data_IF_616944308175
#
_entry.id   IF_616944308175
#
_cell.length_a   1.000
_cell.length_b   1.000
_cell.length_c   1.000
_cell.angle_alpha   90.00
_cell.angle_beta   90.00
_cell.angle_gamma   90.00
#
_symmetry.space_group_name_H-M   'P 1'
#
loop_
_entity.id
_entity.type
_entity.pdbx_description
1 polymer ?
#
# COMPACT_ATOMS: atom_id res chain seq x y z
N UNK A 1 -5.75 -4.52 10.37
CA UNK A 1 -5.32 -2.96 10.52
C UNK A 1 -4.56 -2.88 9.44
N UNK A 2 -3.05 -3.66 9.60
CA UNK A 2 -2.25 -2.92 8.39
C UNK A 2 -2.81 -2.83 6.69
N UNK A 3 -3.62 -4.26 6.39
CA UNK A 3 -3.93 -4.21 5.17
C UNK A 3 -4.84 -3.40 4.60
N UNK A 4 -5.60 -3.34 5.78
CA UNK A 4 -6.84 -1.56 5.01
C UNK A 4 -6.21 -0.28 4.74
N UNK A 5 -4.94 -0.35 5.28
CA UNK A 5 -4.21 0.57 5.51
C UNK A 5 -3.06 0.38 3.95
N UNK A 6 -2.70 -0.25 4.08
CA UNK A 6 -1.90 -0.39 3.00
C UNK A 6 -2.41 -0.84 1.53
N UNK A 7 -3.87 -1.30 1.65
CA UNK A 7 -5.00 -1.24 0.34
C UNK A 7 -5.42 -0.05 -0.08
N UNK A 8 -5.73 0.66 1.00
CA UNK A 8 -6.33 2.18 1.02
C UNK A 8 -7.83 1.94 1.13
N UNK A 9 -8.47 0.45 1.96
CA UNK A 9 -9.76 -0.04 1.80
C UNK A 9 -10.51 1.60 3.09
N UNK A 10 -9.84 1.85 3.72
CA UNK A 10 -10.50 3.06 4.36
C UNK A 10 -10.87 4.36 3.53
N UNK A 11 -9.87 4.45 2.67
CA UNK A 11 -10.15 5.76 0.80
C UNK A 11 -11.02 5.01 0.56
N UNK A 12 -11.08 4.03 0.03
CA UNK A 12 -12.28 3.25 -0.64
C UNK A 12 -13.43 3.68 -0.36
N UNK A 13 -13.70 2.95 1.18
CA UNK A 13 -15.10 3.43 2.04
C UNK A 13 -15.12 4.65 2.00
N UNK A 14 -14.56 5.33 2.48
CA UNK A 14 -14.67 7.18 2.80
C UNK A 14 -15.20 7.56 0.87
N UNK A 15 -14.96 7.60 0.03
CA UNK A 15 -14.75 7.66 -1.25
C UNK A 15 -15.98 6.92 -1.97
N UNK A 16 -16.87 5.91 -1.64
CA UNK A 16 -17.82 5.72 -2.02
C UNK A 16 -19.03 6.01 -1.49
N UNK A 17 -18.69 6.43 0.29
CA UNK A 17 -19.55 7.09 0.58
C UNK A 17 -20.10 8.21 0.15
N UNK A 18 -19.13 9.09 -0.05
CA UNK A 18 -19.07 10.38 -0.52
C UNK A 18 -19.44 10.82 -1.71
N UNK A 19 -19.24 9.79 -2.58
CA UNK A 19 -19.65 9.85 -4.07
C UNK A 19 -21.25 9.48 -4.00
N UNK A 20 -21.52 8.80 -3.28
CA UNK A 20 -23.08 8.35 -2.86
C UNK A 20 -23.90 9.50 -2.26
N UNK A 21 -23.53 10.63 -1.46
CA UNK A 21 -24.05 11.05 -0.93
C UNK A 21 -23.89 12.91 -1.98
N UNK A 22 -22.72 13.26 -2.95
CA UNK A 22 -23.09 13.70 -4.08
C UNK A 22 -23.75 13.52 -4.88
N UNK A 23 -24.56 12.42 -5.05
CA UNK A 23 -25.34 12.24 -5.77
C UNK A 23 -26.54 12.03 -5.40
N UNK A 24 -27.17 12.85 -4.09
CA UNK A 24 -28.44 12.78 -3.85
C UNK A 24 -28.70 11.56 -2.50
N UNK A 25 -27.99 10.34 -2.52
CA UNK A 25 -28.19 9.09 -1.95
C UNK A 25 -27.51 9.18 -0.67
N UNK A 26 -28.12 9.71 0.29
CA UNK A 26 -27.52 9.67 1.37
C UNK A 26 -27.73 7.73 2.49
N UNK A 27 -26.99 7.84 2.62
CA UNK A 27 -26.13 6.56 3.29
C UNK A 27 -26.04 6.96 4.80
N UNK A 28 -27.25 5.68 5.70
CA UNK A 28 -27.29 5.54 6.86
C UNK A 28 -27.08 3.81 7.62
N UNK A 29 -26.42 3.07 7.78
CA UNK A 29 -25.28 3.33 8.71
C UNK A 29 -23.95 3.69 7.71
N UNK A 30 -22.91 3.86 8.54
CA UNK A 30 -21.42 3.62 7.92
C UNK A 30 -21.00 2.06 7.45
N UNK A 31 -20.46 2.48 6.27
CA UNK A 31 -19.91 1.57 4.98
C UNK A 31 -19.36 0.66 5.92
N UNK A 32 -19.53 -0.54 4.96
CA UNK A 32 -18.93 -1.90 6.44
C UNK A 32 -18.10 -3.00 4.99
N UNK A 33 -16.99 -3.20 5.96
CA UNK A 33 -16.00 -4.01 5.00
C UNK A 33 -16.41 -5.50 5.69
N UNK A 34 -16.75 -6.51 4.54
CA UNK A 34 -16.36 -7.68 5.05
C UNK A 34 -14.89 -8.46 4.16
N UNK A 35 -14.51 -9.02 5.07
CA UNK A 35 -13.31 -10.19 4.25
C UNK A 35 -13.41 -11.81 4.75
N UNK A 36 -13.44 -12.17 3.57
CA UNK A 36 -13.49 -13.80 3.55
C UNK A 36 -12.04 -14.32 3.67
N UNK A 37 -11.64 -15.56 4.94
CA UNK A 37 -10.33 -15.71 3.94
C UNK A 37 -10.81 -16.78 3.06
N UNK A 38 -9.68 -16.59 2.17
CA UNK A 38 -8.94 -17.57 1.01
C UNK A 38 -9.04 -18.83 1.35
N UNK A 39 -8.05 -19.19 2.22
CA UNK A 39 -8.15 -20.50 3.11
C UNK A 39 -9.21 -20.99 3.83
N UNK A 40 -9.57 -22.79 3.65
CA UNK A 40 -10.46 -23.37 4.62
C UNK A 40 -10.22 -23.40 6.36
N UNK A 41 -11.43 -22.80 7.30
CA UNK A 41 -12.59 -23.04 6.64
C UNK A 41 -13.29 -21.70 5.91
N UNK A 42 -12.56 -20.88 5.47
CA UNK A 42 -13.02 -19.79 4.74
C UNK A 42 -13.94 -18.37 5.49
N UNK A 43 -13.55 -18.64 6.64
CA UNK A 43 -13.80 -17.47 7.89
C UNK A 43 -14.23 -16.27 6.90
N UNK A 44 -15.52 -15.62 7.86
CA UNK A 44 -15.83 -14.39 7.71
C UNK A 44 -15.75 -13.48 8.40
N UNK A 45 -15.36 -11.94 8.61
CA UNK A 45 -15.73 -11.02 9.36
C UNK A 45 -16.24 -9.84 8.96
N UNK A 46 -17.24 -9.49 9.89
CA UNK A 46 -17.81 -7.96 8.91
C UNK A 46 -17.03 -6.97 10.07
N UNK A 47 -16.31 -6.13 9.37
CA UNK A 47 -15.48 -5.12 9.87
C UNK A 47 -16.27 -4.02 9.96
N UNK A 48 -16.37 -2.57 10.85
CA UNK A 48 -16.66 -0.95 10.76
C UNK A 48 -15.71 -0.71 10.75
N UNK A 49 -15.36 0.63 10.27
CA UNK A 49 -14.02 1.20 10.09
C UNK A 49 -14.39 2.37 11.48
N UNK A 50 -13.62 2.87 12.01
CA UNK A 50 -13.80 3.80 12.97
C UNK A 50 -14.09 5.16 12.48
N UNK A 51 -14.69 6.02 12.56
CA UNK A 51 -15.15 7.73 11.76
C UNK A 51 -13.79 8.54 11.82
N UNK A 52 -12.90 8.38 12.80
CA UNK A 52 -11.63 8.86 12.60
C UNK A 52 -10.77 7.87 11.53
N UNK A 53 -10.49 6.80 11.41
CA UNK A 53 -10.00 5.89 10.24
C UNK A 53 -10.77 6.42 8.83
N UNK A 54 -12.28 7.01 8.53
CA UNK A 54 -13.02 7.08 7.09
C UNK A 54 -12.60 8.52 7.09
N UNK A 55 -12.25 9.54 7.99
CA UNK A 55 -11.89 10.89 8.20
C UNK A 55 -10.27 10.58 7.47
N UNK A 56 -9.53 9.93 7.71
CA UNK A 56 -8.32 9.99 7.27
C UNK A 56 -8.30 9.22 5.95
N UNK A 57 -9.18 8.66 5.61
CA UNK A 57 -9.03 7.95 4.34
C UNK A 57 -9.92 8.94 3.09
N UNK A 58 -10.68 9.86 3.77
CA UNK A 58 -10.94 10.96 2.97
C UNK A 58 -10.02 11.90 2.68
N UNK A 59 -9.13 12.57 3.79
CA UNK A 59 -8.27 12.86 3.49
C UNK A 59 -7.32 12.93 2.15
N UNK A 60 -7.21 11.21 2.78
CA UNK A 60 -6.00 10.50 1.67
C UNK A 60 -6.72 10.64 0.19
N UNK A 61 -8.08 10.59 -0.33
CA UNK A 61 -8.43 10.42 -1.42
C UNK A 61 -8.64 11.69 -2.26
N UNK A 62 -9.24 12.64 -1.13
CA UNK A 62 -9.04 14.10 -1.77
C UNK A 62 -7.80 14.81 -1.87
N UNK A 63 -6.56 14.45 -1.67
CA UNK A 63 -5.25 14.68 -2.16
C UNK A 63 -5.06 14.11 -3.44
N UNK A 64 -5.24 12.77 -3.54
CA UNK A 64 -5.23 11.96 -4.94
C UNK A 64 -6.34 12.55 -5.96
N UNK A 65 -7.27 13.07 -5.81
CA UNK A 65 -8.47 14.14 -6.90
C UNK A 65 -7.54 14.87 -7.03
N UNK A 66 -7.30 15.82 -5.92
CA UNK A 66 -6.11 17.22 -6.25
C UNK A 66 -4.97 17.19 -7.02
N UNK A 67 -4.32 15.71 -7.04
CA UNK A 67 -3.23 14.97 -7.93
C UNK A 67 -3.66 15.17 -8.95
N UNK A 68 -4.88 14.08 -9.30
CA UNK A 68 -5.71 13.90 -10.91
C UNK A 68 -5.75 14.93 -11.48
N UNK A 69 -6.71 15.62 -10.70
CA UNK A 69 -7.15 16.91 -11.32
C UNK A 69 -5.08 18.02 -11.82
N UNK A 70 -4.74 18.14 -10.77
CA UNK A 70 -3.51 18.77 -11.39
C UNK A 70 -2.66 18.28 -12.50
N UNK A 71 -2.42 16.61 -12.56
CA UNK A 71 -1.82 16.06 -14.12
C UNK A 71 -2.83 16.20 -15.21
N UNK A 72 -4.17 16.17 -15.07
CA UNK A 72 -5.22 16.61 -16.00
C UNK A 72 -5.02 17.93 -16.97
N UNK A 73 -5.24 18.99 -15.99
CA UNK A 73 -4.75 20.06 -16.60
C UNK A 73 -3.56 20.35 -17.12
N UNK A 74 -2.57 19.68 -16.44
CA UNK A 74 -1.15 20.66 -16.91
C UNK A 74 -0.83 19.40 -18.37
N UNK A 75 -1.54 18.11 -18.83
CA UNK A 75 -1.63 16.94 -19.31
C UNK A 75 0.16 16.44 -18.90
N UNK A 76 0.38 16.36 -17.62
CA UNK A 76 1.67 15.64 -17.73
C UNK A 76 1.68 14.69 -16.41
N UNK A 77 2.28 13.54 -16.56
CA UNK A 77 1.53 12.68 -15.52
C UNK A 77 3.02 11.91 -14.93
N UNK A 78 3.48 12.42 -13.88
CA UNK A 78 4.45 12.47 -13.11
C UNK A 78 4.93 10.74 -12.69
N UNK A 79 6.31 10.48 -13.47
CA UNK A 79 6.49 9.00 -13.57
C UNK A 79 7.56 8.68 -12.95
N UNK A 80 8.34 7.75 -12.53
CA UNK A 80 9.27 7.48 -11.73
C UNK A 80 10.85 7.90 -12.40
N UNK A 81 11.31 8.19 -13.49
CA UNK A 81 12.33 8.92 -14.10
C UNK A 81 11.74 10.27 -14.81
N UNK A 82 11.45 10.98 -14.30
CA UNK A 82 10.37 12.24 -15.09
C UNK A 82 11.74 13.38 -14.99
N UNK A 83 12.86 12.96 -14.33
CA UNK A 83 14.45 14.11 -14.90
C UNK A 83 15.03 13.73 -15.62
N UNK A 84 15.19 12.00 -15.85
CA UNK A 84 16.02 11.36 -16.79
C UNK A 84 15.96 10.33 -16.22
N UNK A 85 17.53 9.54 -16.34
CA UNK A 85 18.04 8.44 -15.83
C UNK A 85 18.42 8.41 -14.77
N UNK A 86 17.70 6.98 -14.21
CA UNK A 86 17.64 6.77 -12.29
C UNK A 86 18.64 5.36 -12.50
N UNK A 87 19.23 6.02 -11.55
CA UNK A 87 20.62 5.14 -11.22
C UNK A 87 19.84 3.61 -10.48
N UNK A 88 19.70 2.40 -11.07
CA UNK A 88 19.59 1.01 -10.23
C UNK A 88 20.78 0.31 -9.26
N UNK A 89 21.30 0.62 -7.63
CA UNK A 89 21.77 0.24 -7.29
C UNK A 89 21.94 -1.15 -6.71
N UNK A 90 22.24 -2.38 -7.09
CA UNK A 90 22.63 -3.43 -6.33
C UNK A 90 22.20 -3.07 -4.50
N UNK A 91 21.58 -4.42 -3.99
CA UNK A 91 21.40 -4.21 -2.51
C UNK A 91 22.85 -4.43 -2.22
N UNK A 92 23.49 -4.15 -1.10
CA UNK A 92 24.35 -4.43 -0.15
C UNK A 92 25.52 -5.57 -0.27
N UNK A 93 24.20 -6.99 0.09
CA UNK A 93 25.14 -8.07 -0.38
C UNK A 93 25.63 -8.51 -1.35
N UNK A 94 25.06 -8.20 -2.61
CA UNK A 94 25.99 -8.05 -3.96
C UNK A 94 27.24 -7.69 -3.96
N UNK A 95 27.76 -7.08 -3.23
CA UNK A 95 28.88 -6.40 -2.96
C UNK A 95 30.29 -6.72 -1.85
N UNK A 96 29.72 -7.70 -1.21
CA UNK A 96 30.09 -8.74 -0.42
C UNK A 96 30.55 -9.39 -1.48
N UNK A 97 31.93 -9.40 -1.83
CA UNK A 97 32.68 -10.41 -2.20
C UNK A 97 32.54 -11.49 -0.81
N UNK A 98 32.31 -12.85 -0.91
CA UNK A 98 32.77 -13.61 -0.07
C UNK A 98 34.00 -13.53 0.11
N UNK A 99 35.00 -13.23 0.62
CA UNK A 99 36.57 -13.17 0.76
C UNK A 99 36.09 -14.73 1.65
N UNK A 100 36.80 -15.85 0.95
CA UNK A 100 36.88 -17.33 1.59
C UNK A 100 37.04 -17.30 2.63
N UNK A 101 37.02 -16.55 3.67
CA UNK A 101 36.91 -16.95 5.36
C UNK A 101 36.68 -18.49 5.67
N UNK A 102 37.90 -19.94 5.69
CA UNK A 102 37.62 -20.74 5.66
C UNK A 102 36.21 -20.71 6.46
N UNK A 103 35.56 -21.81 6.23
CA UNK A 103 34.85 -22.11 7.51
C UNK A 103 35.27 -22.77 8.21
N UNK A 104 35.09 -22.10 9.57
CA UNK A 104 36.27 -22.97 10.60
C UNK A 104 35.19 -23.62 11.41
N UNK A 105 34.20 -25.09 11.52
CA UNK A 105 33.49 -26.04 12.12
C UNK A 105 33.90 -26.87 13.21
N UNK A 106 34.74 -26.29 14.43
CA UNK A 106 35.43 -27.21 14.93
C UNK A 106 36.75 -26.55 15.55
N UNK A 107 37.38 -25.90 15.01
CA UNK A 107 38.72 -24.99 14.81
C UNK A 107 40.00 -25.92 13.86
N UNK A 108 39.36 -26.86 12.84
CA UNK A 108 40.66 -26.86 11.76
C UNK A 108 39.48 -26.45 10.61
N UNK A 109 41.00 -26.52 9.59
CA UNK A 109 40.17 -25.43 8.22
C UNK A 109 40.76 -26.48 7.46
N UNK A 110 39.86 -26.43 6.44
CA UNK A 110 39.71 -27.74 5.17
C UNK A 110 40.00 -26.82 3.84
N UNK A 111 40.85 -26.90 3.56
CA UNK A 111 41.51 -26.25 2.29
C UNK A 111 40.97 -27.81 1.01
N UNK A 112 39.97 -27.54 0.01
CA UNK A 112 40.08 -28.10 -1.49
C UNK A 112 40.80 -28.04 -1.94
#
# INVERSE_FOLDING_TARGET
>A
ATQVARLAYHGQLAFYKDGLAANGIEVEPQPILIAADTSPPHDVVVYRLTIEALERGREEYRELLSLLKRCTDDKRWPGLAEDGIVDLDLPAWCYVDQDDAPLTVGGESMEF
#
